data_IF_021165742566
#
_entry.id   IF_021165742566
#
_cell.length_a   1.000
_cell.length_b   1.000
_cell.length_c   1.000
_cell.angle_alpha   90.00
_cell.angle_beta   90.00
_cell.angle_gamma   90.00
#
_symmetry.space_group_name_H-M   'P 1'
#
loop_
_entity.id
_entity.type
_entity.pdbx_description
1 polymer ?
#
# COMPACT_ATOMS: atom_id res chain seq x y z
N UNK A 1 38.20 -22.50 -34.97
CA UNK A 1 36.89 -23.39 -35.11
C UNK A 1 35.75 -22.46 -35.60
N UNK A 2 35.09 -22.65 -36.89
CA UNK A 2 34.02 -22.05 -37.05
C UNK A 2 32.56 -22.02 -37.17
N UNK A 3 31.66 -21.02 -35.96
CA UNK A 3 30.16 -20.71 -37.14
C UNK A 3 29.47 -22.19 -37.13
N UNK A 4 28.13 -21.91 -36.92
CA UNK A 4 26.86 -22.45 -37.42
C UNK A 4 25.87 -22.68 -36.86
N UNK A 5 25.31 -21.62 -36.20
CA UNK A 5 23.32 -21.11 -36.73
C UNK A 5 22.68 -22.18 -36.46
N UNK A 6 21.19 -21.60 -35.91
CA UNK A 6 19.83 -22.33 -36.53
C UNK A 6 19.12 -23.23 -36.41
N UNK A 7 18.22 -23.59 -35.87
CA UNK A 7 16.97 -23.77 -36.71
C UNK A 7 16.10 -24.30 -35.94
N UNK A 8 14.82 -23.50 -35.43
CA UNK A 8 13.24 -23.61 -35.98
C UNK A 8 12.51 -24.93 -33.88
N UNK A 9 11.70 -24.45 -33.63
CA UNK A 9 10.05 -23.96 -33.41
C UNK A 9 9.64 -25.47 -33.45
N UNK A 10 8.16 -25.63 -32.72
CA UNK A 10 6.84 -25.75 -32.63
C UNK A 10 6.61 -27.24 -32.02
N UNK A 11 5.81 -26.63 -31.26
CA UNK A 11 5.18 -27.35 -30.13
C UNK A 11 4.00 -28.78 -30.88
N UNK A 12 3.50 -29.70 -30.64
CA UNK A 12 2.20 -30.84 -31.10
C UNK A 12 1.55 -31.41 -29.56
N UNK A 13 0.61 -30.71 -29.71
CA UNK A 13 -0.39 -31.54 -28.60
C UNK A 13 -0.76 -32.66 -29.51
N UNK A 14 -1.26 -33.88 -28.17
CA UNK A 14 -1.92 -34.67 -28.87
C UNK A 14 -2.84 -35.41 -27.40
N UNK A 15 -4.46 -34.73 -27.17
CA UNK A 15 -5.30 -35.46 -27.08
C UNK A 15 -6.05 -36.41 -27.81
N UNK A 16 -6.11 -37.62 -26.88
CA UNK A 16 -6.20 -38.92 -27.62
C UNK A 16 -7.69 -39.13 -27.33
N UNK A 17 -9.26 -38.79 -28.23
CA UNK A 17 -10.18 -39.57 -27.70
C UNK A 17 -10.75 -40.61 -28.32
N UNK A 18 -10.44 -42.15 -28.02
CA UNK A 18 -11.03 -42.85 -28.50
C UNK A 18 -12.51 -42.98 -28.35
N UNK A 19 -13.43 -43.35 -29.33
CA UNK A 19 -14.73 -43.62 -29.80
C UNK A 19 -14.86 -45.11 -30.09
N UNK A 20 -15.76 -45.82 -29.32
CA UNK A 20 -16.22 -47.01 -29.61
C UNK A 20 -17.79 -47.11 -30.36
N UNK A 21 -17.60 -47.79 -31.31
CA UNK A 21 -19.01 -47.49 -31.59
C UNK A 21 -20.03 -48.79 -31.29
N UNK A 22 -21.28 -48.78 -31.15
CA UNK A 22 -22.05 -49.68 -30.60
C UNK A 22 -22.70 -50.55 -31.44
N UNK A 23 -23.22 -52.08 -30.52
CA UNK A 23 -24.13 -52.93 -31.35
C UNK A 23 -25.30 -53.94 -30.42
N UNK A 24 -25.76 -53.59 -29.86
CA UNK A 24 -27.09 -54.80 -29.28
C UNK A 24 -28.38 -54.61 -28.23
N UNK A 25 -29.33 -54.97 -29.19
CA UNK A 25 -30.98 -54.57 -28.92
C UNK A 25 -30.72 -55.36 -27.39
N UNK A 26 -32.16 -55.36 -26.80
CA UNK A 26 -33.69 -54.96 -26.92
C UNK A 26 -33.90 -55.62 -25.42
N UNK A 27 -34.99 -54.46 -24.59
CA UNK A 27 -35.77 -55.16 -23.82
C UNK A 27 -36.88 -54.04 -23.07
N UNK A 28 -38.39 -53.76 -23.69
CA UNK A 28 -39.34 -52.92 -23.31
C UNK A 28 -39.73 -52.45 -21.76
N UNK A 29 -39.39 -51.25 -21.32
CA UNK A 29 -40.36 -50.34 -20.56
C UNK A 29 -41.40 -49.23 -20.77
N UNK A 30 -42.14 -49.17 -20.70
CA UNK A 30 -43.27 -48.16 -20.62
C UNK A 30 -42.75 -46.73 -19.69
N UNK A 31 -43.51 -45.73 -20.21
CA UNK A 31 -42.75 -44.18 -19.85
C UNK A 31 -43.12 -44.28 -18.03
N UNK A 32 -42.42 -44.14 -17.12
CA UNK A 32 -42.67 -43.16 -15.95
C UNK A 32 -42.19 -41.85 -16.51
N UNK A 33 -42.95 -40.76 -16.50
CA UNK A 33 -43.18 -39.70 -16.59
C UNK A 33 -42.64 -39.38 -14.97
N UNK A 34 -41.43 -39.33 -15.52
CA UNK A 34 -40.72 -38.57 -13.54
C UNK A 34 -40.22 -36.92 -14.46
N UNK A 35 -40.71 -36.21 -14.01
CA UNK A 35 -40.72 -34.66 -14.03
C UNK A 35 -39.55 -34.41 -15.08
N UNK A 36 -40.00 -33.59 -15.78
CA UNK A 36 -38.10 -32.77 -16.20
C UNK A 36 -38.75 -31.72 -15.02
N UNK A 37 -37.89 -31.84 -14.03
CA UNK A 37 -37.46 -30.89 -13.33
C UNK A 37 -36.84 -29.88 -13.98
N UNK A 38 -37.70 -28.61 -14.22
CA UNK A 38 -36.93 -27.47 -14.58
C UNK A 38 -35.27 -27.16 -14.09
N UNK A 39 -34.83 -26.69 -14.96
CA UNK A 39 -33.32 -26.47 -14.35
C UNK A 39 -33.45 -24.98 -13.67
N UNK A 40 -34.37 -25.30 -12.44
CA UNK A 40 -34.65 -24.06 -11.53
C UNK A 40 -33.31 -24.23 -10.71
N UNK A 41 -32.25 -23.30 -11.53
CA UNK A 41 -30.98 -23.16 -10.38
C UNK A 41 -30.25 -22.10 -11.34
N UNK A 42 -30.07 -21.47 -12.17
CA UNK A 42 -29.45 -20.77 -12.85
C UNK A 42 -29.42 -19.41 -12.24
N UNK A 43 -30.02 -19.05 -11.54
CA UNK A 43 -30.37 -17.37 -10.62
C UNK A 43 -29.57 -17.29 -8.81
N UNK A 44 -29.06 -18.63 -8.81
CA UNK A 44 -28.92 -19.05 -7.53
C UNK A 44 -27.23 -17.89 -6.95
N UNK A 45 -26.40 -18.76 -8.06
CA UNK A 45 -25.00 -18.51 -7.80
C UNK A 45 -24.68 -17.41 -8.19
N UNK A 46 -25.19 -16.63 -9.31
CA UNK A 46 -24.80 -15.40 -9.21
C UNK A 46 -25.02 -14.42 -8.22
N UNK A 47 -26.41 -14.58 -7.53
CA UNK A 47 -26.35 -14.04 -6.29
C UNK A 47 -25.60 -14.45 -5.12
N UNK A 48 -25.11 -14.89 -5.20
CA UNK A 48 -24.27 -15.99 -3.96
C UNK A 48 -22.96 -15.10 -4.31
N UNK A 49 -22.78 -15.29 -5.50
CA UNK A 49 -21.34 -14.72 -5.57
C UNK A 49 -21.19 -12.71 -5.68
N UNK A 50 -22.22 -11.77 -5.70
CA UNK A 50 -22.76 -10.94 -5.38
C UNK A 50 -22.73 -10.98 -4.28
N UNK A 51 -23.23 -11.58 -3.14
CA UNK A 51 -23.65 -11.03 -1.34
C UNK A 51 -22.19 -11.43 -1.45
N UNK A 52 -21.43 -12.65 -1.79
CA UNK A 52 -20.11 -12.70 -1.39
C UNK A 52 -19.01 -12.06 -1.49
N UNK A 53 -19.11 -10.85 -2.31
CA UNK A 53 -18.33 -9.92 -2.70
C UNK A 53 -18.82 -8.71 -1.49
N UNK A 54 -20.02 -8.44 -1.55
CA UNK A 54 -20.25 -7.52 -0.64
C UNK A 54 -20.01 -7.75 0.68
N UNK A 55 -20.21 -9.01 1.31
CA UNK A 55 -19.50 -9.37 2.79
C UNK A 55 -18.38 -8.79 2.83
N UNK A 56 -17.50 -9.82 1.73
CA UNK A 56 -15.90 -9.73 1.24
C UNK A 56 -15.81 -8.10 1.74
N UNK A 57 -16.50 -7.42 0.82
CA UNK A 57 -15.91 -5.76 1.30
C UNK A 57 -15.74 -5.38 1.69
N UNK A 58 -17.45 -5.38 3.04
CA UNK A 58 -17.32 -4.96 4.60
C UNK A 58 -16.42 -5.54 5.17
N UNK A 59 -15.97 -6.29 5.13
CA UNK A 59 -14.95 -7.22 6.26
C UNK A 59 -13.55 -6.66 5.86
N UNK A 60 -13.14 -6.90 4.33
CA UNK A 60 -12.04 -5.89 3.81
C UNK A 60 -11.59 -4.81 4.99
N UNK A 61 -12.85 -4.24 4.61
CA UNK A 61 -13.28 -2.73 5.27
C UNK A 61 -12.88 -2.16 6.33
N UNK A 62 -13.84 -3.35 7.38
CA UNK A 62 -12.85 -3.05 8.72
C UNK A 62 -11.77 -4.07 9.51
N UNK A 63 -11.15 -4.81 8.70
CA UNK A 63 -9.51 -5.30 9.12
C UNK A 63 -8.64 -4.16 8.64
N UNK A 64 -9.09 -3.40 7.11
CA UNK A 64 -8.22 -2.29 7.00
C UNK A 64 -8.27 -1.15 7.95
N UNK A 65 -9.55 -0.31 8.20
CA UNK A 65 -9.69 0.31 9.50
C UNK A 65 -9.12 0.02 10.61
N UNK A 66 -9.53 -0.76 11.23
CA UNK A 66 -9.67 -1.39 12.64
C UNK A 66 -9.06 -2.39 13.39
N UNK A 67 -8.21 -3.83 12.71
CA UNK A 67 -7.58 -4.45 12.72
C UNK A 67 -6.24 -4.49 13.28
N UNK A 68 -5.92 -4.33 14.45
CA UNK A 68 -4.48 -4.32 14.79
C UNK A 68 -3.28 -5.59 14.63
N UNK A 69 -4.03 -6.78 14.55
CA UNK A 69 -3.21 -7.76 14.55
C UNK A 69 -2.63 -8.35 15.90
N UNK A 70 -2.75 -7.99 16.65
CA UNK A 70 -2.46 -8.04 18.06
C UNK A 70 -1.01 -7.45 17.92
N UNK A 71 -0.67 -6.27 16.99
CA UNK A 71 0.18 -5.40 17.42
C UNK A 71 0.71 -4.32 18.56
N UNK A 72 -0.61 -4.59 19.46
CA UNK A 72 -0.34 -3.88 20.29
C UNK A 72 0.14 -4.58 21.30
N UNK A 73 0.66 -5.96 21.57
CA UNK A 73 1.67 -6.23 21.94
C UNK A 73 3.18 -5.71 22.04
N UNK A 74 3.47 -5.35 20.90
CA UNK A 74 4.43 -5.11 20.30
C UNK A 74 4.59 -3.27 20.61
N UNK A 75 3.84 -2.68 19.85
CA UNK A 75 3.58 -1.27 20.33
C UNK A 75 2.98 -0.51 21.47
N UNK A 76 2.08 -0.84 22.32
CA UNK A 76 1.48 -0.66 23.59
C UNK A 76 2.78 -1.62 24.55
N UNK A 77 2.90 -2.73 24.44
CA UNK A 77 3.74 -3.06 25.34
C UNK A 77 5.36 -2.94 25.20
N UNK A 78 5.60 -3.31 24.09
CA UNK A 78 7.56 -3.38 24.71
C UNK A 78 7.85 -1.76 24.06
N UNK A 79 7.51 -0.88 22.83
CA UNK A 79 7.53 0.27 22.95
C UNK A 79 6.96 1.27 23.90
N UNK A 80 6.37 0.93 24.40
CA UNK A 80 5.49 1.78 25.44
C UNK A 80 4.20 3.00 25.10
N UNK A 81 4.18 2.99 23.23
CA UNK A 81 4.08 4.48 22.89
C UNK A 81 2.36 5.14 23.59
N UNK A 82 1.75 3.95 24.41
CA UNK A 82 0.69 4.29 24.97
C UNK A 82 0.76 5.63 26.22
N UNK A 83 2.31 5.45 26.61
CA UNK A 83 2.79 6.20 27.72
C UNK A 83 2.49 7.96 26.96
N UNK A 84 3.11 7.95 25.68
CA UNK A 84 3.92 9.01 25.29
C UNK A 84 2.50 9.70 25.07
N UNK A 85 1.58 9.02 24.38
CA UNK A 85 -0.05 9.14 24.23
C UNK A 85 -1.34 9.65 24.99
N UNK A 86 -0.58 9.44 26.17
CA UNK A 86 -1.54 9.42 27.63
C UNK A 86 -1.12 10.91 27.93
N UNK A 87 0.00 12.02 27.52
CA UNK A 87 0.06 12.96 27.74
C UNK A 87 0.48 13.94 25.86
N UNK A 88 0.29 13.70 24.88
CA UNK A 88 0.35 13.86 24.11
C UNK A 88 -1.36 15.52 23.30
N UNK A 89 -0.89 16.81 23.25
CA UNK A 89 -2.50 17.07 22.94
C UNK A 89 -2.98 16.87 21.65
N UNK A 90 -3.94 16.87 21.34
CA UNK A 90 -4.46 16.71 19.89
C UNK A 90 -3.44 17.34 18.80
N UNK A 91 -3.63 18.66 19.60
CA UNK A 91 -2.58 20.03 18.35
C UNK A 91 -1.44 19.37 17.87
N UNK A 92 -0.12 18.62 18.85
CA UNK A 92 0.78 17.69 18.60
C UNK A 92 0.87 16.78 17.78
N UNK A 93 -0.65 16.11 18.13
CA UNK A 93 -0.49 14.63 17.56
C UNK A 93 -1.03 15.02 16.06
N UNK A 94 -1.73 15.77 15.68
CA UNK A 94 -1.94 16.59 13.81
C UNK A 94 -0.80 17.38 13.61
N UNK A 95 0.05 17.85 14.53
CA UNK A 95 1.33 17.67 13.70
C UNK A 95 2.40 16.59 13.57
N UNK A 96 2.00 15.58 14.27
CA UNK A 96 2.63 14.39 13.73
C UNK A 96 2.17 13.70 12.54
N UNK A 97 0.86 14.49 12.10
CA UNK A 97 0.74 14.05 10.56
C UNK A 97 -0.70 12.72 11.16
N UNK A 98 -1.05 12.32 12.11
CA UNK A 98 -2.28 11.44 12.75
C UNK A 98 -3.17 12.48 12.46
N UNK A 99 -3.94 11.47 11.60
CA UNK A 99 -5.69 11.97 11.20
C UNK A 99 -7.01 11.76 12.07
N UNK A 100 -7.72 12.34 12.23
CA UNK A 100 -9.12 12.15 13.15
C UNK A 100 -9.92 12.15 11.94
N UNK A 101 -10.93 11.42 11.99
CA UNK A 101 -12.08 10.76 11.53
C UNK A 101 -12.96 11.23 12.32
N UNK A 102 -13.50 12.58 11.39
CA UNK A 102 -15.24 13.18 11.79
C UNK A 102 -16.75 12.21 11.90
N UNK A 103 -16.58 11.21 10.96
CA UNK A 103 -17.26 10.15 11.17
C UNK A 103 -17.67 9.48 12.60
N UNK A 104 -16.62 9.70 13.19
CA UNK A 104 -16.81 8.59 14.54
C UNK A 104 -16.60 9.66 15.19
N UNK A 105 -17.08 10.71 15.21
CA UNK A 105 -17.64 12.14 16.25
C UNK A 105 -18.47 12.32 16.93
N UNK A 106 -18.93 12.13 18.38
CA UNK A 106 -20.40 12.32 18.46
C UNK A 106 -20.70 14.11 17.77
N UNK A 107 -21.77 14.11 17.48
CA UNK A 107 -22.40 15.78 16.78
C UNK A 107 -21.93 16.83 17.81
N UNK A 108 -22.06 16.95 19.07
CA UNK A 108 -21.61 17.95 20.04
C UNK A 108 -20.69 18.03 20.06
N UNK A 109 -19.17 17.16 19.64
CA UNK A 109 -18.02 17.65 19.58
C UNK A 109 -17.85 18.18 18.38
N UNK A 110 -18.39 17.62 17.49
CA UNK A 110 -18.43 18.41 15.70
C UNK A 110 -19.29 19.80 15.60
N UNK A 111 -19.65 20.12 16.62
CA UNK A 111 -20.43 21.54 16.92
C UNK A 111 -19.35 22.67 17.76
N UNK A 112 -19.01 22.12 18.88
CA UNK A 112 -18.01 22.15 19.59
C UNK A 112 -16.66 22.40 18.86
N UNK A 113 -16.06 22.04 17.74
CA UNK A 113 -14.85 22.06 17.54
C UNK A 113 -15.04 23.22 16.53
N UNK A 114 -16.14 23.20 15.73
CA UNK A 114 -16.46 24.75 14.67
C UNK A 114 -16.36 25.60 14.98
N UNK A 115 -16.74 25.67 16.51
CA UNK A 115 -17.19 27.14 17.30
C UNK A 115 -15.39 27.46 18.00
N UNK A 116 -14.79 26.41 18.12
CA UNK A 116 -13.54 26.58 18.28
C UNK A 116 -13.59 26.78 20.10
N UNK A 117 -14.46 25.80 20.20
CA UNK A 117 -15.00 25.68 22.04
C UNK A 117 -13.91 24.16 22.26
N UNK A 118 -13.30 23.50 21.45
CA UNK A 118 -12.12 22.21 21.87
C UNK A 118 -11.00 23.04 22.42
N UNK A 119 -10.27 22.65 23.37
CA UNK A 119 -8.89 22.47 23.82
C UNK A 119 -8.10 21.72 23.21
N UNK A 120 -7.36 21.69 21.79
CA UNK A 120 -6.79 20.89 21.37
C UNK A 120 -5.09 20.93 21.57
N UNK A 121 -4.93 21.69 22.98
CA UNK A 121 -4.04 21.35 23.44
C UNK A 121 -4.13 20.68 25.15
N UNK A 122 -5.56 20.68 25.35
CA UNK A 122 -5.75 19.14 26.86
C UNK A 122 -5.49 18.09 26.19
N UNK A 123 -4.35 16.92 26.76
CA UNK A 123 -3.95 16.07 26.39
C UNK A 123 -5.43 14.78 26.66
N UNK A 124 -6.37 15.54 27.30
CA UNK A 124 -7.37 14.37 27.47
C UNK A 124 -8.47 14.25 26.37
N UNK A 125 -8.64 15.06 25.30
CA UNK A 125 -8.66 15.06 23.91
C UNK A 125 -8.63 13.61 23.35
N UNK A 126 -6.71 13.44 23.01
CA UNK A 126 -6.35 12.40 22.82
C UNK A 126 -6.68 11.18 23.01
N UNK A 127 -6.85 11.30 24.37
CA UNK A 127 -7.61 9.89 24.90
C UNK A 127 -9.07 9.79 24.56
N UNK A 128 -10.15 10.55 24.51
CA UNK A 128 -11.17 10.67 23.99
C UNK A 128 -11.24 10.44 22.37
N UNK A 129 -10.39 10.98 21.75
CA UNK A 129 -10.37 10.61 20.34
C UNK A 129 -9.78 8.92 19.82
N UNK A 130 -8.92 8.52 20.60
CA UNK A 130 -8.82 7.07 20.86
C UNK A 130 -9.83 6.34 21.39
N UNK A 131 -10.53 6.63 22.31
CA UNK A 131 -11.57 5.66 23.14
C UNK A 131 -13.04 5.88 21.87
N UNK A 132 -12.98 6.87 20.85
CA UNK A 132 -14.28 7.01 20.11
C UNK A 132 -13.36 6.16 18.67
N UNK A 133 -12.27 5.68 18.67
CA UNK A 133 -11.89 5.09 17.37
C UNK A 133 -11.42 5.56 16.45
N UNK A 134 -11.77 7.35 16.81
CA UNK A 134 -11.62 8.24 15.87
C UNK A 134 -10.12 8.74 15.07
N UNK A 135 -9.14 8.31 16.02
CA UNK A 135 -7.41 8.39 15.56
C UNK A 135 -7.11 7.35 14.15
N UNK A 136 -7.26 8.27 13.08
CA UNK A 136 -7.27 7.14 11.62
C UNK A 136 -5.79 6.42 11.74
N UNK A 137 -6.19 4.74 11.68
CA UNK A 137 -4.84 3.69 11.95
C UNK A 137 -4.31 3.64 13.90
N UNK A 138 -4.80 3.97 14.45
CA UNK A 138 -4.26 3.95 16.18
C UNK A 138 -5.54 3.16 16.81
N UNK A 139 -5.17 2.17 17.48
CA UNK A 139 -6.50 1.75 18.48
C UNK A 139 -5.75 1.71 19.67
N UNK A 140 -6.72 2.60 20.37
CA UNK A 140 -6.37 2.42 22.24
C UNK A 140 -7.11 1.42 22.96
N UNK A 141 -6.17 1.07 23.58
CA UNK A 141 -6.89 0.11 25.04
C UNK A 141 -6.80 0.74 26.14
N UNK A 142 -8.13 0.61 26.74
CA UNK A 142 -8.65 1.25 28.05
C UNK A 142 -8.69 0.16 29.27
N UNK A 143 -8.24 0.57 30.84
CA UNK A 143 -8.98 -0.22 31.47
C UNK A 143 -9.32 1.63 32.47
N UNK A 144 -10.68 0.87 32.02
CA UNK A 144 -11.39 2.04 32.48
C UNK A 144 -11.39 3.49 31.57
N UNK A 145 -10.60 4.85 32.14
CA UNK A 145 -10.51 5.72 31.77
C UNK A 145 -8.50 5.88 31.51
N UNK A 146 -8.16 4.96 31.84
CA UNK A 146 -6.71 5.05 31.40
C UNK A 146 -6.22 4.04 30.26
N UNK A 147 -5.55 4.70 29.69
CA UNK A 147 -5.03 4.06 28.27
C UNK A 147 -3.33 3.15 28.76
N UNK A 148 -4.01 1.74 28.53
CA UNK A 148 -2.75 0.71 28.75
C UNK A 148 -2.20 0.08 28.01
N UNK A 149 -2.85 0.63 26.45
CA UNK A 149 -1.76 0.05 25.49
C UNK A 149 -2.34 0.19 23.83
N UNK A 150 -1.40 0.47 22.85
CA UNK A 150 -2.13 0.91 21.51
C UNK A 150 -1.72 0.22 20.55
N UNK A 151 -2.29 -0.19 19.38
CA UNK A 151 -1.77 -1.24 18.18
C UNK A 151 -1.74 -0.11 17.15
N UNK A 152 -1.52 -0.16 15.91
CA UNK A 152 -1.60 0.16 14.58
C UNK A 152 -2.56 -0.65 13.74
N UNK A 153 -3.19 -0.20 12.94
CA UNK A 153 -3.54 -0.76 11.23
C UNK A 153 -3.41 -0.34 10.03
N UNK A 154 -3.49 -0.67 9.16
CA UNK A 154 -3.15 -0.19 7.88
C UNK A 154 -3.60 1.06 7.55
N UNK A 155 -4.90 1.70 8.29
CA UNK A 155 -5.37 3.08 7.32
C UNK A 155 -4.41 3.74 8.13
N UNK A 156 -3.08 3.83 9.45
CA UNK A 156 -2.11 4.90 9.88
C UNK A 156 -1.73 5.45 8.73
N UNK A 157 -0.63 4.33 7.85
CA UNK A 157 0.02 5.00 6.40
C UNK A 157 -0.69 4.98 5.23
N UNK A 158 -1.72 4.55 4.81
CA UNK A 158 -2.61 4.45 4.05
C UNK A 158 -4.30 4.83 3.54
N UNK A 159 -4.41 5.52 4.55
CA UNK A 159 -5.68 7.16 4.82
C UNK A 159 -4.80 8.55 4.95
N UNK A 160 -5.86 9.17 4.92
CA UNK A 160 -5.72 10.56 5.11
C UNK A 160 -7.44 10.99 5.31
N UNK A 161 -7.24 12.39 5.75
CA UNK A 161 -8.87 13.04 5.67
C UNK A 161 -9.30 14.27 4.85
N UNK A 162 -10.25 14.26 4.51
CA UNK A 162 -10.60 15.45 3.54
C UNK A 162 -10.17 16.86 4.10
N UNK A 163 -9.98 17.05 5.20
CA UNK A 163 -10.28 17.94 5.77
C UNK A 163 -10.99 19.01 6.18
N UNK A 164 -12.23 18.39 5.93
CA UNK A 164 -13.99 19.25 5.63
C UNK A 164 -13.97 20.01 7.23
N UNK A 165 -13.96 19.42 7.94
CA UNK A 165 -13.42 20.23 9.33
C UNK A 165 -12.22 21.40 9.89
N UNK A 166 -11.38 20.19 10.06
CA UNK A 166 -9.98 21.24 9.86
C UNK A 166 -9.18 20.45 9.53
N UNK A 167 -8.10 21.14 9.59
CA UNK A 167 -6.83 20.54 8.85
C UNK A 167 -5.83 18.84 9.53
N UNK A 168 -6.24 18.39 9.06
CA UNK A 168 -6.12 16.98 9.34
C UNK A 168 -7.03 16.55 10.49
N UNK A 169 -8.59 16.78 10.11
CA UNK A 169 -9.31 16.86 10.47
C UNK A 169 -10.98 16.51 9.51
N UNK A 170 -11.31 15.38 9.06
CA UNK A 170 -12.44 15.53 8.42
C UNK A 170 -12.94 13.92 7.76
N UNK A 171 -13.74 13.46 6.60
CA UNK A 171 -13.69 12.26 6.18
C UNK A 171 -12.90 11.40 5.76
N UNK A 172 -12.43 10.00 6.19
CA UNK A 172 -11.62 9.46 5.94
C UNK A 172 -11.67 9.26 4.16
N UNK A 173 -10.12 9.18 3.99
CA UNK A 173 -9.50 8.69 2.88
C UNK A 173 -9.04 7.33 2.52
N UNK A 174 -9.78 6.43 2.19
CA UNK A 174 -9.02 5.10 2.27
C UNK A 174 -8.33 4.97 1.06
N UNK A 175 -6.78 4.09 1.22
CA UNK A 175 -6.07 3.97 0.39
C UNK A 175 -5.42 5.55 -0.31
N UNK A 176 -5.56 6.51 0.20
CA UNK A 176 -4.24 7.66 0.48
C UNK A 176 -3.11 7.46 1.08
N UNK A 177 -2.22 8.19 0.39
CA UNK A 177 -0.97 7.59 1.28
C UNK A 177 -0.94 9.20 2.29
N UNK A 178 -0.85 9.03 2.99
CA UNK A 178 -0.47 10.09 4.53
C UNK A 178 0.80 10.62 4.45
N UNK A 179 0.72 11.41 3.55
CA UNK A 179 2.12 12.12 2.96
C UNK A 179 2.62 13.03 4.00
N UNK A 180 2.30 13.49 5.01
CA UNK A 180 2.59 14.54 5.93
C UNK A 180 2.94 13.65 7.25
N UNK A 181 2.38 12.16 7.34
CA UNK A 181 2.93 11.67 8.86
C UNK A 181 4.49 11.27 9.02
N UNK A 182 5.04 11.59 9.80
CA UNK A 182 6.54 11.39 10.49
C UNK A 182 6.01 9.99 11.87
N UNK A 183 6.21 9.30 11.13
CA UNK A 183 6.38 8.10 11.32
C UNK A 183 7.62 7.55 11.99
N UNK A 184 8.75 7.82 11.55
CA UNK A 184 9.98 8.01 12.21
C UNK A 184 9.83 9.05 13.82
N UNK A 185 9.36 9.93 13.47
CA UNK A 185 9.21 10.47 14.58
C UNK A 185 7.91 10.12 15.86
N UNK A 186 6.66 9.17 15.43
CA UNK A 186 6.49 8.66 16.01
C UNK A 186 6.73 7.61 17.07
N UNK A 187 7.28 6.91 15.86
CA UNK A 187 8.44 5.54 16.24
C UNK A 187 9.22 6.31 17.77
N UNK A 188 10.25 7.10 17.22
CA UNK A 188 11.50 7.93 18.33
C UNK A 188 10.49 8.88 19.35
N UNK A 189 9.24 9.02 19.57
CA UNK A 189 8.62 9.46 20.51
C UNK A 189 8.06 8.73 21.65
N UNK A 190 8.23 7.58 21.33
CA UNK A 190 8.38 6.05 22.32
C UNK A 190 9.16 5.93 23.91
N UNK A 191 8.77 5.59 25.14
CA UNK A 191 9.55 5.62 26.21
C UNK A 191 10.96 5.04 26.07
N UNK A 192 10.93 3.72 25.05
CA UNK A 192 12.18 3.06 24.62
C UNK A 192 12.56 2.39 23.17
N UNK A 193 13.00 2.48 22.64
CA UNK A 193 14.00 2.01 21.49
C UNK A 193 14.54 0.66 21.28
N UNK A 194 14.76 0.31 22.50
CA UNK A 194 15.56 -0.61 22.86
C UNK A 194 15.07 -2.48 21.90
N UNK A 195 13.83 -2.06 21.52
CA UNK A 195 12.95 -3.66 20.87
C UNK A 195 13.73 -3.56 18.81
N UNK A 196 14.00 -2.47 18.42
CA UNK A 196 14.21 -1.81 17.23
C UNK A 196 16.22 -2.33 17.78
N UNK A 197 16.90 -1.69 18.93
CA UNK A 197 18.02 -1.75 18.85
C UNK A 197 18.64 -3.09 19.49
N UNK A 198 17.86 -3.75 19.56
CA UNK A 198 18.32 -5.06 19.65
C UNK A 198 18.54 -6.12 18.76
N UNK A 199 16.93 -5.98 17.32
CA UNK A 199 17.07 -6.29 15.98
C UNK A 199 18.38 -6.14 15.34
N UNK A 200 18.93 -4.77 14.96
CA UNK A 200 19.65 -3.70 14.50
C UNK A 200 20.84 -4.15 15.22
N UNK A 201 21.13 -4.79 16.28
CA UNK A 201 22.45 -4.76 16.96
C UNK A 201 23.43 -3.33 16.95
N UNK A 202 22.73 -2.23 17.43
CA UNK A 202 22.76 -0.83 17.79
C UNK A 202 22.20 -0.37 18.69
N UNK A 203 22.89 0.80 19.32
CA UNK A 203 22.22 1.64 20.40
C UNK A 203 20.79 2.67 20.01
N UNK A 204 20.02 2.55 20.85
CA UNK A 204 18.56 3.43 20.58
C UNK A 204 19.14 4.64 20.08
N UNK A 205 19.91 5.20 20.57
CA UNK A 205 20.19 6.97 19.72
C UNK A 205 21.08 6.67 18.59
N UNK A 206 21.30 5.37 18.12
CA UNK A 206 21.52 5.30 16.38
C UNK A 206 20.48 4.52 15.57
N UNK A 207 19.36 4.16 16.32
CA UNK A 207 18.12 4.02 15.56
C UNK A 207 17.34 5.50 16.16
N UNK A 208 17.32 6.30 16.68
CA UNK A 208 16.59 7.60 17.05
C UNK A 208 17.05 8.43 15.83
N UNK A 209 18.40 8.06 15.51
CA UNK A 209 19.46 8.99 14.34
C UNK A 209 18.82 8.32 13.25
N UNK A 210 18.14 7.37 12.80
CA UNK A 210 17.81 6.66 11.65
C UNK A 210 16.43 7.43 11.32
N UNK A 211 15.47 6.99 12.74
CA UNK A 211 14.34 7.67 12.65
C UNK A 211 13.98 8.78 12.50
N UNK A 212 14.82 9.77 13.37
CA UNK A 212 14.65 10.97 12.74
C UNK A 212 15.25 11.71 11.55
N UNK A 213 15.57 10.72 10.85
CA UNK A 213 16.23 11.23 9.30
C UNK A 213 14.86 11.48 8.24
N UNK A 214 14.09 10.43 8.67
CA UNK A 214 12.87 10.18 7.82
C UNK A 214 11.94 11.04 7.44
N UNK A 215 11.39 12.09 8.15
CA UNK A 215 10.44 12.76 8.15
C UNK A 215 9.28 12.84 7.33
N UNK A 216 8.24 13.52 7.27
CA UNK A 216 7.08 13.42 7.25
C UNK A 216 6.72 12.56 5.46
N UNK A 217 5.38 11.39 5.73
CA UNK A 217 5.37 11.01 4.63
C UNK A 217 5.78 9.55 4.07
N UNK A 218 7.35 9.25 5.05
CA UNK A 218 8.56 8.34 4.80
C UNK A 218 8.05 7.06 5.61
N UNK A 219 8.46 6.41 5.39
CA UNK A 219 8.44 4.85 5.94
C UNK A 219 9.91 3.85 5.30
N UNK A 220 10.82 3.02 5.92
CA UNK A 220 11.67 1.97 5.77
C UNK A 220 11.32 0.78 6.36
N UNK A 221 10.67 -0.18 5.14
CA UNK A 221 10.35 -1.12 5.46
C UNK A 221 10.80 -2.49 5.25
N UNK A 222 12.15 -1.80 4.80
CA UNK A 222 13.20 -2.83 4.57
C UNK A 222 14.52 -2.19 6.14
N UNK A 223 14.76 -1.56 6.18
CA UNK A 223 15.52 -1.35 7.95
C UNK A 223 15.80 -2.52 8.58
N UNK A 224 14.68 -3.17 9.07
CA UNK A 224 14.86 -4.50 10.13
C UNK A 224 15.03 -5.59 9.42
N UNK A 225 15.33 -5.86 7.86
CA UNK A 225 15.69 -6.71 7.21
C UNK A 225 17.49 -6.55 6.98
N UNK A 226 17.82 -5.45 6.53
CA UNK A 226 19.24 -5.08 5.74
C UNK A 226 19.75 -4.15 6.37
N UNK A 227 19.30 -3.11 7.86
CA UNK A 227 20.07 -2.95 8.69
C UNK A 227 20.87 -1.20 7.89
N UNK A 228 20.35 -1.25 6.65
CA UNK A 228 20.68 0.51 6.13
C UNK A 228 19.78 1.58 6.21
N UNK A 229 20.08 2.10 6.85
CA UNK A 229 19.50 3.50 7.42
C UNK A 229 19.54 4.62 6.67
N UNK A 230 20.82 4.63 5.84
CA UNK A 230 21.34 5.90 5.20
C UNK A 230 21.94 5.54 3.55
N UNK A 231 21.56 6.06 2.55
CA UNK A 231 21.96 6.03 1.17
C UNK A 231 23.53 6.08 1.27
N UNK A 232 24.19 5.93 0.05
CA UNK A 232 25.80 6.19 -0.01
C UNK A 232 25.91 7.74 0.33
N UNK A 233 25.33 8.43 0.06
CA UNK A 233 25.30 10.05 -0.47
C UNK A 233 24.84 10.93 1.13
N UNK A 234 24.92 9.90 2.36
CA UNK A 234 24.02 10.32 3.55
C UNK A 234 22.85 10.39 4.00
N UNK A 235 22.05 10.47 2.85
CA UNK A 235 20.79 10.91 2.76
C UNK A 235 19.61 9.74 3.11
N UNK A 236 18.39 9.61 3.54
CA UNK A 236 17.66 8.77 4.38
C UNK A 236 17.55 7.66 3.66
N UNK A 237 17.40 7.04 4.05
CA UNK A 237 17.08 5.23 3.18
C UNK A 237 15.09 4.94 3.20
N UNK A 238 15.11 5.89 4.25
CA UNK A 238 13.20 5.80 3.71
C UNK A 238 12.61 6.07 2.57
N UNK A 239 11.47 5.93 1.82
CA UNK A 239 10.78 5.94 0.68
C UNK A 239 9.49 6.74 1.44
N UNK A 240 9.15 7.29 0.04
CA UNK A 240 7.51 7.93 0.20
C UNK A 240 6.60 6.83 0.19
N UNK A 241 5.36 6.34 1.48
CA UNK A 241 4.42 6.28 1.72
C UNK A 241 3.95 6.18 0.29
N UNK A 242 3.63 4.92 -0.42
CA UNK A 242 2.52 4.99 -1.57
C UNK A 242 1.29 4.93 -1.19
N UNK A 243 0.29 5.16 -2.74
CA UNK A 243 -0.94 4.95 -2.48
C UNK A 243 -1.25 3.48 -2.78
N UNK A 244 -2.00 3.13 -1.60
CA UNK A 244 -2.99 1.51 -1.65
C UNK A 244 -4.09 1.77 -2.69
N UNK A 245 -4.57 2.95 -3.06
CA UNK A 245 -5.59 2.91 -4.42
C UNK A 245 -5.13 2.22 -5.63
N UNK A 246 -5.79 1.77 -6.55
CA UNK A 246 -5.49 1.93 -7.89
C UNK A 246 -5.00 0.84 -8.21
N UNK A 247 -4.92 -0.44 -7.60
CA UNK A 247 -3.90 -1.37 -7.95
C UNK A 247 -4.47 -2.49 -8.70
N UNK A 248 -5.68 -2.52 -8.82
CA UNK A 248 -6.07 -3.65 -9.75
C UNK A 248 -5.28 -3.80 -11.17
N UNK A 249 -5.10 -5.05 -10.74
CA UNK A 249 -4.19 -5.48 -12.48
C UNK A 249 -2.84 -4.99 -12.21
N UNK A 250 -2.11 -4.70 -10.88
CA UNK A 250 -1.15 -4.78 -10.67
C UNK A 250 -0.43 -5.71 -10.27
N UNK A 251 0.62 -6.33 -10.64
CA UNK A 251 1.04 -7.98 -10.40
C UNK A 251 1.84 -7.77 -9.03
N UNK A 252 2.86 -6.99 -9.37
CA UNK A 252 3.30 -6.35 -7.90
C UNK A 252 3.70 -4.95 -7.51
N UNK A 253 2.81 -4.95 -5.82
CA UNK A 253 2.39 -3.90 -5.66
C UNK A 253 3.02 -2.78 -5.17
N UNK A 254 4.06 -2.96 -4.83
CA UNK A 254 5.19 -2.39 -3.74
C UNK A 254 6.86 -1.35 -4.76
N UNK A 255 6.89 -0.05 -4.30
CA UNK A 255 8.06 0.66 -5.11
C UNK A 255 9.27 -0.58 -5.74
N UNK A 256 9.38 -1.78 -5.42
CA UNK A 256 10.70 -2.41 -5.50
C UNK A 256 10.01 -4.17 -5.65
N UNK A 257 8.83 -3.82 -6.15
CA UNK A 257 8.47 -5.17 -6.62
C UNK A 257 8.58 -6.29 -5.71
N UNK A 258 8.13 -6.40 -4.12
CA UNK A 258 8.19 -7.50 -3.42
C UNK A 258 7.76 -8.28 -3.65
N UNK A 259 6.07 -8.16 -3.78
CA UNK A 259 5.16 -9.25 -4.10
C UNK A 259 3.65 -8.09 -3.93
N UNK A 260 2.90 -9.07 -4.50
CA UNK A 260 1.20 -8.74 -4.57
C UNK A 260 0.78 -8.58 -3.43
N UNK A 261 -0.93 -6.89 -3.53
CA UNK A 261 -1.02 -6.55 -2.60
C UNK A 261 -1.46 -7.27 -1.71
N UNK A 262 -1.58 -9.07 -1.21
CA UNK A 262 -1.69 -9.86 -0.16
C UNK A 262 -0.12 -9.95 -0.08
N UNK A 263 0.78 -10.45 -0.57
CA UNK A 263 1.67 -10.83 0.12
C UNK A 263 2.56 -9.67 0.87
N UNK A 264 2.03 -8.59 0.45
CA UNK A 264 2.52 -7.19 1.03
C UNK A 264 2.04 -7.01 2.26
N UNK A 265 0.47 -7.26 2.44
CA UNK A 265 -0.20 -7.54 3.55
C UNK A 265 0.07 -8.72 4.85
N UNK A 266 0.45 -9.67 4.33
CA UNK A 266 0.95 -10.67 5.38
C UNK A 266 2.46 -10.12 5.72
N UNK A 267 3.33 -9.57 4.77
CA UNK A 267 4.96 -8.92 5.21
C UNK A 267 4.12 -7.59 6.12
N UNK A 268 4.12 -6.64 5.89
CA UNK A 268 4.17 -5.84 6.68
C UNK A 268 2.76 -6.31 8.23
N UNK A 269 2.12 -6.66 7.68
CA UNK A 269 1.30 -6.95 9.27
C UNK A 269 1.94 -7.95 10.20
N UNK A 270 3.01 -8.56 9.88
CA UNK A 270 4.02 -10.06 10.29
C UNK A 270 5.30 -9.21 11.07
N UNK A 271 5.56 -8.38 9.90
CA UNK A 271 7.04 -7.87 9.78
C UNK A 271 7.01 -6.46 10.30
N UNK A 272 6.30 -5.53 9.98
CA UNK A 272 6.69 -4.42 10.17
C UNK A 272 5.50 -3.64 11.62
N UNK A 273 4.38 -4.21 11.40
CA UNK A 273 3.16 -4.12 12.08
C UNK A 273 3.21 -4.81 13.43
N UNK A 274 4.14 -5.75 13.65
CA UNK A 274 4.47 -6.66 14.28
C UNK A 274 3.46 -7.32 14.87
N UNK A 275 2.45 -7.63 14.28
CA UNK A 275 1.07 -8.58 14.83
C UNK A 275 1.63 -10.07 14.53
N UNK A 276 0.42 -10.53 15.45
CA UNK A 276 0.61 -12.21 15.46
C UNK A 276 -0.24 -13.12 14.28
N UNK A 277 0.91 -13.64 13.44
CA UNK A 277 0.16 -14.06 12.34
C UNK A 277 1.38 -15.10 11.91
N UNK A 278 0.85 -16.29 10.67
CA UNK A 278 1.88 -16.64 9.57
C UNK A 278 2.84 -15.81 8.90
N UNK A 279 3.79 -15.59 8.56
CA UNK A 279 4.76 -15.02 7.15
C UNK A 279 5.37 -16.58 6.85
N UNK A 280 6.03 -16.43 5.39
CA UNK A 280 6.89 -17.03 5.02
C UNK A 280 7.48 -16.74 3.56
N UNK A 281 8.84 -16.19 3.30
CA UNK A 281 9.37 -15.76 2.13
C UNK A 281 10.86 -16.56 2.15
N UNK A 282 11.23 -17.22 1.60
CA UNK A 282 12.62 -17.91 1.40
C UNK A 282 13.49 -17.06 1.10
N UNK A 283 13.21 -15.87 0.45
CA UNK A 283 14.37 -14.87 -0.03
C UNK A 283 14.78 -14.13 0.77
N UNK A 284 14.23 -14.18 2.39
CA UNK A 284 14.66 -13.55 3.50
C UNK A 284 15.98 -14.25 4.09
N UNK A 285 15.90 -15.79 3.48
CA UNK A 285 17.24 -16.52 3.79
C UNK A 285 18.88 -16.07 3.55
N UNK A 286 18.72 -15.00 2.74
CA UNK A 286 19.85 -14.51 2.10
C UNK A 286 20.62 -13.82 3.07
N UNK A 287 21.75 -14.30 3.75
CA UNK A 287 22.12 -13.39 4.55
C UNK A 287 22.91 -12.61 3.93
N UNK A 288 23.34 -12.38 3.14
CA UNK A 288 23.99 -11.58 2.60
C UNK A 288 23.50 -10.17 2.14
N UNK A 289 21.83 -10.63 1.63
CA UNK A 289 21.11 -9.44 1.04
C UNK A 289 20.29 -8.93 2.32
N UNK A 290 19.81 -9.90 3.19
CA UNK A 290 18.92 -9.91 4.18
C UNK A 290 19.69 -10.26 5.70
N UNK A 291 20.88 -9.88 5.88
CA UNK A 291 21.69 -10.10 7.27
C UNK A 291 20.62 -10.24 8.37
N UNK A 292 19.78 -9.40 8.69
CA UNK A 292 19.13 -9.05 9.79
C UNK A 292 17.51 -9.64 9.71
N UNK A 293 16.82 -10.31 8.74
CA UNK A 293 16.27 -11.03 8.32
C UNK A 293 16.39 -12.29 8.97
N UNK A 294 17.66 -12.61 8.37
CA UNK A 294 17.82 -14.50 8.56
C UNK A 294 18.36 -14.66 10.10
N UNK A 295 19.37 -13.56 10.36
CA UNK A 295 19.85 -14.05 11.86
C UNK A 295 18.21 -14.00 12.95
N UNK A 296 17.27 -13.60 12.80
CA UNK A 296 15.92 -13.14 13.24
C UNK A 296 15.12 -14.34 13.00
N UNK A 297 15.57 -15.07 11.69
CA UNK A 297 14.21 -15.94 11.37
C UNK A 297 12.84 -15.19 10.76
N UNK A 298 13.08 -14.17 10.27
CA UNK A 298 11.46 -13.14 10.15
C UNK A 298 11.55 -13.80 8.15
N UNK A 299 12.00 -14.91 8.08
CA UNK A 299 11.47 -15.72 6.75
C UNK A 299 10.80 -17.00 6.96
N UNK A 300 10.39 -17.23 8.62
CA UNK A 300 9.48 -18.26 8.67
C UNK A 300 8.93 -17.68 9.83
N UNK A 301 7.79 -16.85 10.17
CA UNK A 301 7.02 -16.28 11.65
C UNK A 301 5.94 -17.68 11.23
N UNK A 302 5.63 -18.20 13.03
CA UNK A 302 4.65 -18.51 13.05
C UNK A 302 3.75 -18.50 14.41
N UNK A 303 2.89 -17.30 15.12
CA UNK A 303 2.05 -17.67 15.58
C UNK A 303 0.66 -18.66 15.80
N UNK A 304 0.61 -18.23 17.65
CA UNK A 304 -0.79 -18.98 18.24
C UNK A 304 -1.11 -18.25 18.64
N UNK A 305 -2.90 -17.23 18.54
CA UNK A 305 -3.32 -17.51 17.47
C UNK A 305 -2.74 -17.31 16.56
N UNK A 306 -3.31 -17.65 14.74
CA UNK A 306 -2.66 -16.80 13.41
C UNK A 306 -3.86 -15.69 13.82
N UNK A 307 -3.62 -14.32 13.74
CA UNK A 307 -4.53 -13.52 13.87
C UNK A 307 -4.46 -12.37 12.21
N UNK A 308 -3.83 -13.06 11.25
CA UNK A 308 -3.40 -12.02 9.63
C UNK A 308 -3.56 -12.89 9.02
N UNK A 309 -3.46 -14.35 8.78
CA UNK A 309 -3.93 -15.50 7.46
C UNK A 309 -5.53 -15.08 7.34
N UNK A 310 -6.00 -15.42 8.52
CA UNK A 310 -7.44 -15.58 7.91
C UNK A 310 -8.27 -14.26 7.31
N UNK A 311 -7.87 -13.17 7.03
CA UNK A 311 -8.15 -12.07 6.79
C UNK A 311 -7.51 -11.68 5.70
N UNK A 312 -6.87 -12.17 5.42
CA UNK A 312 -5.60 -11.85 4.20
C UNK A 312 -6.32 -11.45 2.71
N UNK A 313 -7.71 -12.35 2.49
CA UNK A 313 -8.47 -12.32 1.46
C UNK A 313 -9.53 -11.65 1.36
N UNK A 314 -9.71 -10.83 2.38
CA UNK A 314 -10.97 -9.79 2.69
C UNK A 314 -10.31 -8.70 2.62
N UNK A 315 -9.38 -8.06 2.98
CA UNK A 315 -8.40 -7.53 3.08
C UNK A 315 -8.03 -6.88 1.95
N UNK A 316 -7.17 -8.17 0.69
CA UNK A 316 -7.10 -8.05 -0.52
C UNK A 316 -8.17 -7.36 -1.87
N UNK A 317 -9.75 -8.08 -1.05
CA UNK A 317 -10.61 -7.65 -1.47
C UNK A 317 -10.79 -6.15 -1.88
N UNK A 318 -10.98 -5.30 -0.67
CA UNK A 318 -11.23 -4.42 -0.25
C UNK A 318 -10.41 -3.53 -1.41
N UNK A 319 -8.90 -3.62 -0.63
CA UNK A 319 -7.82 -2.88 -1.54
C UNK A 319 -7.91 -2.55 -2.71
N UNK A 320 -8.18 -3.94 -3.46
CA UNK A 320 -8.22 -3.72 -4.88
C UNK A 320 -9.70 -2.91 -5.55
N UNK A 321 -10.49 -2.54 -4.37
CA UNK A 321 -11.66 -2.17 -4.89
C UNK A 321 -11.83 -0.45 -4.75
N UNK A 322 -10.60 -0.25 -3.78
CA UNK A 322 -10.15 1.43 -3.59
C UNK A 322 -9.91 2.09 -5.03
N UNK A 323 -10.61 3.21 -5.47
CA UNK A 323 -10.64 3.65 -6.69
C UNK A 323 -9.61 4.91 -6.57
N UNK A 324 -8.55 4.87 -7.64
CA UNK A 324 -8.55 6.18 -7.71
C UNK A 324 -8.87 7.48 -7.51
N UNK A 325 -8.39 8.60 -6.86
CA UNK A 325 -8.89 9.39 -7.11
C UNK A 325 -9.52 10.68 -7.95
N UNK A 326 -10.47 11.33 -8.55
CA UNK A 326 -10.66 11.75 -9.47
C UNK A 326 -10.37 13.36 -9.33
N UNK A 327 -9.51 13.78 -10.52
CA UNK A 327 -9.06 15.38 -10.26
C UNK A 327 -10.05 16.34 -10.25
N UNK A 328 -9.52 16.84 -9.38
CA UNK A 328 -10.14 18.25 -8.64
C UNK A 328 -11.49 19.01 -9.53
N UNK A 329 -12.84 19.27 -9.73
CA UNK A 329 -13.06 20.38 -11.10
C UNK A 329 -12.03 21.34 -11.26
N UNK A 330 -11.37 21.83 -12.70
CA UNK A 330 -10.40 22.53 -12.84
C UNK A 330 -9.21 22.82 -12.21
N UNK A 331 -8.38 21.65 -11.69
CA UNK A 331 -7.27 21.53 -11.37
C UNK A 331 -6.14 20.86 -13.33
N UNK A 332 -6.72 20.84 -14.13
CA UNK A 332 -6.12 20.88 -15.06
C UNK A 332 -6.70 21.73 -16.56
N UNK A 333 -6.03 21.93 -17.65
CA UNK A 333 -6.46 22.13 -18.66
C UNK A 333 -7.15 21.31 -19.73
N UNK A 334 -8.17 20.98 -19.65
CA UNK A 334 -8.70 19.94 -20.29
C UNK A 334 -7.93 20.00 -21.98
N UNK A 335 -8.54 21.14 -22.40
CA UNK A 335 -7.51 21.06 -23.66
C UNK A 335 -5.47 20.81 -24.00
N UNK A 336 -5.22 21.34 -23.11
CA UNK A 336 -4.04 20.74 -23.15
C UNK A 336 -3.56 19.72 -22.78
N UNK A 337 -4.32 18.54 -21.84
CA UNK A 337 -4.74 17.37 -21.51
C UNK A 337 -4.93 16.65 -22.66
N UNK A 338 -5.80 16.78 -23.44
CA UNK A 338 -5.97 15.93 -24.55
C UNK A 338 -5.03 16.07 -26.10
N UNK A 339 -3.74 16.79 -26.34
CA UNK A 339 -2.98 17.29 -26.38
C UNK A 339 -2.00 16.22 -25.84
N UNK A 340 -1.50 16.43 -24.64
CA UNK A 340 -0.74 15.24 -23.79
C UNK A 340 -1.09 13.95 -24.00
N UNK A 341 -2.39 13.91 -23.67
CA UNK A 341 -2.61 11.99 -24.43
C UNK A 341 -1.88 11.47 -25.57
N UNK A 342 -2.14 12.73 -26.88
CA UNK A 342 -1.38 12.08 -27.73
C UNK A 342 0.24 12.02 -27.65
N UNK A 343 0.62 13.08 -27.25
CA UNK A 343 2.18 12.81 -26.75
C UNK A 343 2.43 11.84 -25.81
N UNK A 344 1.81 11.67 -24.80
CA UNK A 344 1.72 9.97 -24.17
C UNK A 344 2.28 8.89 -24.77
N UNK A 345 1.14 8.74 -25.63
CA UNK A 345 1.17 7.40 -26.64
C UNK A 345 1.98 7.28 -27.79
N UNK A 346 2.20 8.39 -28.61
CA UNK A 346 3.15 8.99 -29.34
C UNK A 346 4.48 9.35 -28.88
N UNK A 347 4.91 10.55 -29.32
CA UNK A 347 5.88 11.31 -28.94
C UNK A 347 6.87 10.71 -27.84
N UNK A 348 6.50 10.91 -26.68
CA UNK A 348 7.16 10.80 -25.46
C UNK A 348 6.89 9.41 -24.98
N UNK A 349 6.37 8.41 -25.73
CA UNK A 349 6.57 6.92 -25.91
C UNK A 349 6.16 6.53 -24.41
N UNK A 350 5.30 7.15 -23.40
CA UNK A 350 5.31 6.74 -21.93
C UNK A 350 4.32 5.74 -21.78
N UNK A 351 3.37 5.70 -22.71
CA UNK A 351 2.32 4.39 -22.76
C UNK A 351 3.14 3.08 -23.16
N UNK A 352 4.52 3.14 -23.25
CA UNK A 352 4.87 1.61 -23.62
C UNK A 352 5.50 1.01 -22.29
N UNK A 353 5.18 2.01 -20.64
CA UNK A 353 5.74 1.50 -19.58
C UNK A 353 3.85 1.31 -19.14
N UNK A 354 3.60 2.85 -18.74
CA UNK A 354 2.48 3.01 -18.32
C UNK A 354 0.92 2.82 -19.54
N UNK A 355 0.89 1.39 -19.37
CA UNK A 355 -0.44 0.98 -20.85
C UNK A 355 -1.85 1.62 -20.15
N UNK A 356 -2.58 2.25 -20.83
CA UNK A 356 -3.88 2.28 -20.83
C UNK A 356 -4.84 1.31 -20.83
N UNK A 357 -5.61 1.06 -19.90
CA UNK A 357 -6.34 2.01 -19.05
C UNK A 357 -5.86 1.62 -17.75
N UNK A 358 -4.89 0.68 -17.58
CA UNK A 358 -4.19 -0.01 -15.91
C UNK A 358 -3.52 1.41 -15.88
N UNK A 359 -2.31 1.60 -16.82
CA UNK A 359 -1.59 2.63 -16.70
C UNK A 359 -0.17 2.07 -15.86
N UNK A 360 -0.33 0.79 -16.44
CA UNK A 360 0.82 -0.40 -15.92
C UNK A 360 0.52 -1.14 -17.21
N UNK A 361 2.74 -2.20 -17.47
CA UNK A 361 2.21 -2.93 -17.58
C UNK A 361 1.44 -4.27 -17.57
N UNK A 362 0.67 -5.34 -18.54
CA UNK A 362 0.02 -6.34 -18.03
C UNK A 362 0.92 -7.34 -17.92
N UNK A 363 1.33 -8.14 -16.55
CA UNK A 363 2.07 -8.87 -16.63
C UNK A 363 3.08 -8.94 -15.55
N UNK A 364 4.59 -8.06 -16.78
CA UNK A 364 5.66 -8.24 -15.66
C UNK A 364 6.13 -6.57 -15.65
N UNK A 365 5.54 -5.55 -14.61
CA UNK A 365 6.14 -4.52 -14.91
C UNK A 365 7.05 -3.87 -14.05
N UNK A 366 8.21 -4.54 -13.91
CA UNK A 366 10.03 -4.02 -13.13
C UNK A 366 10.34 -3.73 -14.09
N UNK A 367 11.01 -2.80 -13.65
CA UNK A 367 12.33 -1.89 -14.67
C UNK A 367 13.47 -2.03 -14.04
N UNK A 368 14.93 -1.83 -14.69
CA UNK A 368 16.08 -1.92 -13.97
C UNK A 368 16.62 -0.75 -13.62
N UNK A 369 17.03 0.07 -12.80
CA UNK A 369 17.33 1.34 -12.74
C UNK A 369 17.79 2.10 -13.74
N UNK A 370 18.69 1.47 -14.54
CA UNK A 370 19.05 2.66 -16.04
C UNK A 370 17.44 2.71 -16.65
N UNK A 371 16.54 1.59 -17.05
CA UNK A 371 15.54 1.84 -17.97
C UNK A 371 14.98 2.88 -17.49
N UNK A 372 14.99 3.45 -15.86
CA UNK A 372 14.44 5.07 -15.29
C UNK A 372 15.42 5.64 -14.93
N UNK A 373 16.39 5.54 -15.39
CA UNK A 373 17.30 6.51 -15.57
C UNK A 373 17.51 7.23 -13.98
N UNK A 374 17.48 6.32 -12.44
CA UNK A 374 18.08 6.50 -11.52
C UNK A 374 18.99 5.27 -10.70
N UNK A 375 19.59 5.80 -9.95
CA UNK A 375 20.43 4.79 -8.75
C UNK A 375 19.59 3.49 -8.74
N UNK A 376 20.68 2.12 -7.87
CA UNK A 376 19.80 1.30 -7.91
C UNK A 376 20.16 0.94 -6.32
N UNK A 377 20.11 2.06 -5.76
CA UNK A 377 19.87 1.84 -4.20
C UNK A 377 18.54 1.29 -3.68
N UNK A 378 17.48 1.70 -3.74
CA UNK A 378 16.25 1.17 -3.41
C UNK A 378 16.36 -0.33 -3.49
N UNK A 379 16.00 -0.21 -5.12
CA UNK A 379 16.13 -1.66 -5.95
C UNK A 379 16.99 -3.00 -5.83
N UNK A 380 18.30 -2.71 -5.34
CA UNK A 380 19.07 -3.68 -4.59
C UNK A 380 18.89 -3.89 -2.91
N UNK A 381 18.35 -3.18 -2.50
CA UNK A 381 17.58 -3.62 -1.00
C UNK A 381 16.51 -4.56 -1.32
N UNK A 382 15.44 -5.20 -2.43
CA UNK A 382 14.98 -5.97 -2.65
C UNK A 382 14.96 -7.26 -3.78
N UNK A 383 14.47 -8.07 -3.27
CA UNK A 383 14.73 -9.32 -4.34
C UNK A 383 14.44 -9.25 -5.32
N UNK A 384 14.19 -8.16 -5.71
CA UNK A 384 14.09 -8.19 -7.54
C UNK A 384 14.94 -6.99 -8.15
N UNK A 385 15.66 -6.75 -7.28
CA UNK A 385 16.49 -5.52 -7.91
C UNK A 385 15.55 -4.64 -9.21
N UNK A 386 14.22 -4.17 -9.14
CA UNK A 386 14.44 -3.34 -9.48
C UNK A 386 12.95 -2.59 -9.02
N UNK A 387 12.40 -1.89 -10.31
CA UNK A 387 11.49 -0.68 -9.53
C UNK A 387 10.28 -1.00 -10.17
N UNK A 388 9.12 -0.81 -9.89
CA UNK A 388 7.45 -1.05 -10.22
C UNK A 388 7.44 -0.03 -10.81
N UNK A 389 6.81 0.04 -12.45
CA UNK A 389 5.64 1.12 -13.18
C UNK A 389 5.15 1.66 -11.94
N UNK A 390 5.32 3.05 -12.08
CA UNK A 390 4.28 4.11 -10.73
C UNK A 390 2.60 3.78 -11.20
N UNK A 391 1.68 3.95 -9.96
CA UNK A 391 0.48 3.87 -11.33
C UNK A 391 0.50 5.37 -10.64
N UNK A 392 -0.56 5.89 -12.06
CA UNK A 392 -0.55 7.06 -12.53
C UNK A 392 -1.73 7.49 -12.52
N UNK A 393 -2.72 6.87 -12.04
CA UNK A 393 -4.55 7.52 -11.76
C UNK A 393 -4.10 8.03 -10.16
N UNK A 394 -5.31 9.15 -10.33
CA UNK A 394 -4.92 10.11 -8.70
C UNK A 394 -3.71 10.51 -9.03
N UNK A 395 -2.48 10.96 -9.69
CA UNK A 395 -1.11 11.03 -10.00
C UNK A 395 -1.20 12.74 -8.63
N UNK A 396 -2.28 13.44 -9.25
CA UNK A 396 -2.56 14.99 -8.59
C UNK A 396 -2.67 14.88 -6.93
N UNK A 397 -3.01 13.84 -6.44
CA UNK A 397 -2.92 13.74 -5.09
C UNK A 397 -1.40 13.00 -4.68
N UNK A 398 -0.44 13.06 -4.84
CA UNK A 398 0.59 12.62 -4.64
C UNK A 398 1.76 13.58 -4.57
N UNK A 399 1.57 14.92 -4.98
CA UNK A 399 2.46 15.85 -5.03
C UNK A 399 3.25 16.24 -3.82
N UNK A 400 2.69 15.90 -2.43
CA UNK A 400 3.19 16.35 -1.54
C UNK A 400 4.81 15.44 -0.96
N UNK A 401 5.52 15.78 -0.37
CA UNK A 401 6.82 15.34 -0.21
C UNK A 401 7.82 14.56 -2.00
N UNK A 402 7.36 15.34 -3.22
CA UNK A 402 7.37 14.54 -4.59
C UNK A 402 7.39 13.40 -4.87
N UNK A 403 8.02 12.79 -6.00
CA UNK A 403 7.68 12.12 -6.85
C UNK A 403 8.77 10.89 -6.94
N UNK A 404 8.90 9.93 -7.66
CA UNK A 404 9.61 8.34 -7.06
C UNK A 404 9.19 8.39 -5.70
N UNK A 405 10.00 7.07 -5.95
CA UNK A 405 9.82 6.41 -4.42
C UNK A 405 10.67 7.24 -3.43
N UNK A 406 11.29 7.95 -3.71
CA UNK A 406 11.96 8.97 -2.55
C UNK A 406 12.21 10.42 -2.68
N UNK A 407 11.22 11.24 -3.29
CA UNK A 407 10.53 12.47 -3.52
C UNK A 407 11.74 12.96 -3.92
N UNK A 408 12.80 12.16 -4.93
CA UNK A 408 13.59 12.89 -5.59
C UNK A 408 13.27 14.28 -6.45
N UNK A 409 12.15 14.46 -7.44
CA UNK A 409 11.81 15.17 -7.88
C UNK A 409 10.42 15.99 -7.42
N UNK A 410 10.75 16.96 -7.15
CA UNK A 410 10.02 18.25 -6.70
C UNK A 410 8.65 18.27 -7.29
N UNK A 411 8.74 18.53 -8.52
CA UNK A 411 7.32 18.34 -9.54
C UNK A 411 6.85 17.52 -10.47
N UNK A 412 6.24 17.62 -11.16
CA UNK A 412 5.83 16.52 -12.06
C UNK A 412 6.82 16.80 -13.49
N UNK A 413 6.81 18.53 -13.53
CA UNK A 413 7.69 18.81 -14.73
C UNK A 413 8.70 18.09 -14.53
N UNK A 414 9.86 18.15 -13.06
CA UNK A 414 10.80 17.52 -12.95
C UNK A 414 10.87 16.44 -13.47
N UNK A 415 10.06 15.62 -13.26
CA UNK A 415 9.78 14.21 -13.60
C UNK A 415 9.67 13.79 -15.08
N UNK A 416 8.82 14.89 -16.05
CA UNK A 416 8.69 14.75 -17.47
C UNK A 416 10.40 14.92 -17.63
N UNK A 417 10.63 16.25 -17.20
CA UNK A 417 12.41 16.65 -17.58
C UNK A 417 13.35 15.59 -17.46
N UNK A 418 13.28 14.53 -16.45
CA UNK A 418 14.16 13.51 -16.52
C UNK A 418 14.04 12.70 -17.37
N UNK A 419 12.68 12.05 -17.98
CA UNK A 419 12.55 11.29 -18.57
C UNK A 419 13.18 11.93 -20.30
N UNK A 420 12.46 13.20 -20.60
CA UNK A 420 12.62 13.62 -21.92
C UNK A 420 14.52 13.88 -22.42
N UNK A 421 14.93 13.82 -21.05
CA UNK A 421 16.79 13.57 -21.06
C UNK A 421 17.05 12.43 -21.19
N UNK A 422 16.64 11.14 -20.26
CA UNK A 422 17.20 9.92 -20.09
C UNK A 422 16.28 9.19 -21.79
N UNK A 423 15.67 9.56 -22.23
CA UNK A 423 15.26 9.05 -23.49
C UNK A 423 15.37 9.68 -24.53
N UNK A 424 15.99 10.43 -24.63
CA UNK A 424 16.05 11.25 -25.90
C UNK A 424 14.72 11.95 -26.08
N UNK A 425 13.61 12.11 -25.52
CA UNK A 425 12.27 12.12 -26.59
C UNK A 425 12.11 13.93 -27.08
N UNK A 426 13.17 14.49 -26.83
CA UNK A 426 13.19 15.84 -28.09
C UNK A 426 12.15 16.48 -27.78
N UNK A 427 11.41 16.50 -26.79
CA UNK A 427 10.08 17.23 -26.32
C UNK A 427 10.46 18.39 -25.93
N UNK A 428 9.39 19.48 -26.93
CA UNK A 428 9.84 21.03 -26.74
C UNK A 428 8.98 21.10 -25.02
N UNK A 429 9.40 22.72 -24.53
CA UNK A 429 8.31 23.14 -23.56
C UNK A 429 7.39 23.29 -23.60
N UNK A 430 5.99 23.40 -24.56
CA UNK A 430 5.27 23.08 -24.91
C UNK A 430 4.87 21.98 -24.32
N UNK A 431 5.13 20.98 -25.91
CA UNK A 431 4.59 19.83 -25.46
C UNK A 431 4.69 18.73 -23.83
N UNK A 432 6.04 19.22 -22.95
CA UNK A 432 6.06 19.02 -21.77
C UNK A 432 4.80 19.39 -20.50
N UNK A 433 4.64 20.86 -20.53
CA UNK A 433 3.58 21.42 -20.55
C UNK A 433 2.26 20.16 -20.82
N UNK A 434 1.80 20.22 -22.22
CA UNK A 434 0.99 19.50 -22.48
C UNK A 434 0.52 17.99 -21.91
N UNK A 435 1.77 17.63 -21.58
CA UNK A 435 2.19 15.94 -20.77
C UNK A 435 1.57 16.41 -19.13
N UNK A 436 1.80 17.29 -18.42
CA UNK A 436 2.12 17.70 -17.27
C UNK A 436 0.04 17.88 -17.14
N UNK A 437 -0.59 18.58 -17.82
CA UNK A 437 -1.98 18.27 -18.04
C UNK A 437 -2.59 17.16 -18.03
N UNK A 438 -2.29 16.22 -19.06
CA UNK A 438 -2.58 14.67 -19.34
C UNK A 438 -2.44 14.05 -18.05
N UNK A 439 -1.32 14.24 -17.25
CA UNK A 439 -0.73 13.41 -16.34
C UNK A 439 -1.50 13.88 -14.92
N UNK A 440 -1.79 15.25 -14.92
CA UNK A 440 -2.72 15.36 -13.67
C UNK A 440 -4.23 14.98 -13.91
N UNK A 441 -4.58 15.11 -15.32
CA UNK A 441 -6.40 14.25 -15.80
C UNK A 441 -6.24 13.20 -15.42
N UNK A 442 -5.20 12.33 -15.03
CA UNK A 442 -5.52 10.39 -14.79
C UNK A 442 -5.47 10.72 -12.78
#
# INVERSE_FOLDING_TARGET
MERSMLVKWLMLLSCICLAFPATGLAADAKPVVQARGECENGGDYEQQTQNNAEEQFDRGKEVFRFDTFGSEEFWGGQLRLHETLSVLPPSAALQLGLKVDAEALPGDFIDQLEQGMVDLDDPAGTLLLLKQDAVVGVKGFFEGDNLVSVGINCSLCHSTVDDSLAPGVGRRLDGWANRDLDVGKVIASAPTLQPFAEVLGVSEAAVEQVLTSWGPGKFDAILVLDGKGFRPDGGSASVLIPPAYGLAGFNLATWTGWGTVTYWNAFVANLEMRGMGTFFDERLTDAEKFPIAAENGFNDIRNTPDLITPKLADLHFYQLALPAPEPPAGSFDTAAAERGEELFSGKAECARCHVPPLYTEPGWNLHSPDDIGIDDFQASRSPTERYRTAPLKGLWAHVDGGFFHDGRFATLLDVINHYNTNMDLGLTEAEKMDLEQYLLSL
#
